data_IF_363277043972
#
_entry.id   IF_363277043972
#
_cell.length_a   1.000
_cell.length_b   1.000
_cell.length_c   1.000
_cell.angle_alpha   90.00
_cell.angle_beta   90.00
_cell.angle_gamma   90.00
#
_symmetry.space_group_name_H-M   'P 1'
#
loop_
_entity.id
_entity.type
_entity.pdbx_description
1 polymer ?
#
# COMPACT_ATOMS: atom_id res chain seq x y z
N UNK A 1 -31.92 15.64 78.76
CA UNK A 1 -34.10 16.15 78.72
C UNK A 1 -33.89 15.26 77.90
N UNK A 2 -34.89 14.04 78.71
CA UNK A 2 -34.96 12.93 77.48
C UNK A 2 -36.36 13.01 77.35
N UNK A 3 -36.62 12.99 75.76
CA UNK A 3 -38.13 12.89 75.36
C UNK A 3 -38.76 12.22 75.48
N UNK A 4 -39.77 12.23 76.37
CA UNK A 4 -41.17 10.97 76.08
C UNK A 4 -41.97 11.76 74.94
N UNK A 5 -41.82 10.99 73.99
CA UNK A 5 -43.33 11.09 73.03
C UNK A 5 -43.25 10.21 72.46
N UNK A 6 -43.88 9.37 72.74
CA UNK A 6 -44.37 8.03 71.96
C UNK A 6 -45.95 8.93 71.02
N UNK A 7 -45.60 9.00 69.84
CA UNK A 7 -46.65 9.74 69.46
C UNK A 7 -46.56 9.51 67.80
N UNK A 8 -47.27 8.46 67.13
CA UNK A 8 -47.25 7.54 65.47
C UNK A 8 -47.32 8.78 64.78
N UNK A 9 -47.86 10.08 65.04
CA UNK A 9 -47.44 10.79 64.02
C UNK A 9 -46.65 11.83 63.95
N UNK A 10 -45.40 11.69 64.55
CA UNK A 10 -44.41 12.18 64.84
C UNK A 10 -43.16 11.65 64.07
N UNK A 11 -43.48 10.53 64.48
CA UNK A 11 -42.33 9.53 63.99
C UNK A 11 -43.32 9.14 62.31
N UNK A 12 -43.69 9.47 61.71
CA UNK A 12 -44.36 9.89 60.49
C UNK A 12 -43.57 10.97 59.91
N UNK A 13 -44.03 12.08 60.45
CA UNK A 13 -43.47 13.30 59.66
C UNK A 13 -41.74 13.05 59.93
N UNK A 14 -40.78 12.68 60.77
CA UNK A 14 -39.50 12.24 60.44
C UNK A 14 -39.09 11.78 59.66
N UNK A 15 -40.16 10.64 59.31
CA UNK A 15 -39.68 9.94 57.85
C UNK A 15 -39.98 10.50 56.70
N UNK A 16 -40.81 11.08 56.44
CA UNK A 16 -41.05 12.04 55.13
C UNK A 16 -40.42 13.04 55.41
N UNK A 17 -39.76 13.99 56.26
CA UNK A 17 -38.52 14.67 56.05
C UNK A 17 -37.68 13.92 55.94
N UNK A 18 -37.12 12.76 56.54
CA UNK A 18 -35.93 11.92 56.03
C UNK A 18 -35.92 11.98 54.66
N UNK A 19 -37.02 10.97 53.75
CA UNK A 19 -37.02 10.97 52.74
C UNK A 19 -37.13 11.93 51.83
N UNK A 20 -38.00 13.27 52.36
CA UNK A 20 -37.58 14.32 51.49
C UNK A 20 -35.99 15.25 51.40
N UNK A 21 -35.14 14.80 52.53
CA UNK A 21 -33.70 15.14 52.57
C UNK A 21 -32.70 14.34 51.81
N UNK A 22 -33.24 13.08 51.79
CA UNK A 22 -32.50 11.94 50.75
C UNK A 22 -32.70 12.20 49.79
N UNK A 23 -34.16 12.80 49.10
CA UNK A 23 -34.61 12.94 47.83
C UNK A 23 -33.52 14.44 47.10
N UNK A 24 -33.95 15.24 47.97
CA UNK A 24 -33.13 16.27 48.02
C UNK A 24 -31.84 16.81 47.76
N UNK A 25 -30.85 15.50 49.14
CA UNK A 25 -29.37 15.20 48.65
C UNK A 25 -29.13 14.50 47.27
N UNK A 26 -29.62 13.50 46.71
CA UNK A 26 -29.40 12.62 45.28
C UNK A 26 -29.92 14.30 44.86
N UNK A 27 -30.98 14.82 44.59
CA UNK A 27 -30.95 15.51 43.21
C UNK A 27 -29.66 16.93 43.45
N UNK A 28 -29.40 17.27 44.07
CA UNK A 28 -28.50 18.43 44.05
C UNK A 28 -27.09 17.63 43.98
N UNK A 29 -27.28 16.20 44.25
CA UNK A 29 -25.83 15.52 43.77
C UNK A 29 -25.92 15.08 42.12
N UNK A 30 -27.01 14.64 42.01
CA UNK A 30 -27.13 14.73 40.63
C UNK A 30 -27.01 15.89 39.14
N UNK A 31 -27.81 17.11 39.83
CA UNK A 31 -26.99 18.54 39.32
C UNK A 31 -25.84 18.79 39.12
N UNK A 32 -24.78 18.92 40.41
CA UNK A 32 -23.52 18.78 40.51
C UNK A 32 -23.16 17.91 39.45
N UNK A 33 -23.55 16.61 39.19
CA UNK A 33 -22.40 15.65 38.67
C UNK A 33 -22.98 15.85 37.19
N UNK A 34 -23.78 16.32 36.71
CA UNK A 34 -24.39 16.81 35.54
C UNK A 34 -23.61 18.20 34.56
N UNK A 35 -23.25 19.18 36.18
CA UNK A 35 -22.63 20.36 36.00
C UNK A 35 -21.02 20.00 35.30
N UNK A 36 -20.40 18.82 36.21
CA UNK A 36 -19.35 19.11 35.79
C UNK A 36 -19.40 17.67 34.64
N UNK A 37 -20.03 17.08 34.30
CA UNK A 37 -20.23 16.15 32.95
C UNK A 37 -20.26 16.94 31.68
N UNK A 38 -21.34 17.98 31.88
CA UNK A 38 -21.26 19.23 30.59
C UNK A 38 -20.02 19.55 30.36
N UNK A 39 -18.77 20.12 31.76
CA UNK A 39 -17.39 20.92 31.28
C UNK A 39 -16.66 19.81 30.47
N UNK A 40 -16.83 18.64 31.31
CA UNK A 40 -15.66 17.79 30.62
C UNK A 40 -16.07 17.49 29.09
N UNK A 41 -17.38 17.33 28.25
CA UNK A 41 -17.59 17.28 27.65
C UNK A 41 -17.26 18.59 26.42
N UNK A 42 -17.55 19.80 27.27
CA UNK A 42 -17.35 20.82 26.47
C UNK A 42 -15.42 20.78 26.23
N UNK A 43 -15.07 20.26 27.05
CA UNK A 43 -13.35 20.41 27.28
C UNK A 43 -12.87 18.73 26.02
N UNK A 44 -13.58 18.45 25.89
CA UNK A 44 -13.48 16.85 24.74
C UNK A 44 -13.93 17.76 23.44
N UNK A 45 -14.55 18.10 23.26
CA UNK A 45 -15.08 19.08 21.91
C UNK A 45 -14.30 19.98 21.62
N UNK A 46 -13.61 20.60 22.67
CA UNK A 46 -12.45 21.69 22.37
C UNK A 46 -11.23 21.05 21.88
N UNK A 47 -10.88 20.07 22.55
CA UNK A 47 -9.69 19.29 21.97
C UNK A 47 -10.14 18.50 20.21
N UNK A 48 -11.29 18.15 20.39
CA UNK A 48 -11.54 17.43 19.12
C UNK A 48 -11.78 18.42 18.10
N UNK A 49 -11.99 19.76 17.82
CA UNK A 49 -12.20 20.91 17.38
C UNK A 49 -10.83 21.15 16.68
N UNK A 50 -9.57 21.19 18.05
CA UNK A 50 -8.31 21.55 17.91
C UNK A 50 -7.88 19.95 17.32
N UNK A 51 -8.56 19.20 17.20
CA UNK A 51 -7.35 18.08 16.21
C UNK A 51 -6.43 17.50 17.50
N UNK A 52 -6.75 17.79 19.22
CA UNK A 52 -5.68 17.36 20.16
C UNK A 52 -6.05 16.38 20.90
N UNK A 53 -6.31 15.60 20.47
CA UNK A 53 -7.48 14.37 21.08
C UNK A 53 -6.03 13.30 21.94
N UNK A 54 -6.50 12.84 23.04
CA UNK A 54 -5.87 11.66 23.68
C UNK A 54 -6.24 10.25 23.76
N UNK A 55 -5.51 9.28 23.74
CA UNK A 55 -6.04 7.70 23.70
C UNK A 55 -7.20 7.42 24.57
N UNK A 56 -7.23 8.10 25.79
CA UNK A 56 -8.13 8.22 26.79
C UNK A 56 -9.61 8.85 26.09
N UNK A 57 -9.02 10.10 25.20
CA UNK A 57 -10.70 10.61 24.93
C UNK A 57 -11.27 9.50 23.84
N UNK A 58 -10.67 8.50 22.85
CA UNK A 58 -11.26 7.66 22.24
C UNK A 58 -11.95 6.55 22.78
N UNK A 59 -11.31 6.39 24.15
CA UNK A 59 -12.32 5.42 24.80
C UNK A 59 -13.10 5.90 25.40
N UNK A 60 -13.60 6.93 26.06
CA UNK A 60 -14.32 8.01 26.67
C UNK A 60 -15.92 8.15 25.25
N UNK A 61 -15.29 8.33 23.84
CA UNK A 61 -16.14 8.43 22.97
C UNK A 61 -17.33 6.85 22.57
N UNK A 62 -16.29 5.84 23.37
CA UNK A 62 -17.38 4.86 23.31
C UNK A 62 -17.99 4.17 24.17
N UNK A 63 -17.20 4.32 25.75
CA UNK A 63 -17.41 3.72 27.06
C UNK A 63 -18.40 5.00 27.43
N UNK A 64 -17.88 6.38 27.36
CA UNK A 64 -18.65 7.65 28.48
C UNK A 64 -20.07 7.61 27.58
N UNK A 65 -19.97 8.00 25.91
CA UNK A 65 -20.49 8.99 25.42
C UNK A 65 -21.52 7.77 24.30
N UNK A 66 -20.80 6.36 24.42
CA UNK A 66 -22.03 5.64 23.61
C UNK A 66 -22.01 5.70 22.35
N UNK A 67 -20.87 6.17 21.25
CA UNK A 67 -20.71 6.62 19.87
C UNK A 67 -20.84 5.75 19.34
N UNK A 68 -21.87 5.04 18.56
CA UNK A 68 -21.74 3.69 17.60
C UNK A 68 -20.37 3.68 17.24
N UNK A 69 -20.11 2.23 17.16
CA UNK A 69 -18.67 1.68 16.53
C UNK A 69 -18.04 2.66 15.32
N UNK A 70 -19.00 1.90 13.92
CA UNK A 70 -18.79 2.57 12.74
C UNK A 70 -18.10 3.98 12.83
N UNK A 71 -19.02 5.05 13.61
CA UNK A 71 -18.65 6.54 13.77
C UNK A 71 -17.50 6.58 14.66
N UNK A 72 -16.94 5.80 15.08
CA UNK A 72 -15.48 6.03 15.72
C UNK A 72 -14.38 5.79 14.71
N UNK A 73 -15.05 4.40 14.18
CA UNK A 73 -13.93 3.97 12.53
C UNK A 73 -14.00 4.87 11.61
N UNK A 74 -15.23 5.81 11.57
CA UNK A 74 -15.31 6.20 10.57
C UNK A 74 -14.58 7.72 10.34
N UNK A 75 -14.15 8.50 12.39
CA UNK A 75 -13.24 9.30 12.52
C UNK A 75 -11.65 8.78 12.21
N UNK A 76 -11.69 7.64 12.37
CA UNK A 76 -10.08 6.90 12.26
C UNK A 76 -9.52 7.29 11.02
N UNK A 77 -11.08 6.67 10.15
CA UNK A 77 -10.93 6.74 8.34
C UNK A 77 -10.80 8.37 7.92
N UNK A 78 -11.04 9.12 8.36
CA UNK A 78 -10.74 10.49 8.21
C UNK A 78 -9.54 10.86 8.34
N UNK A 79 -8.64 10.46 9.44
CA UNK A 79 -7.43 10.73 9.49
C UNK A 79 -6.24 9.49 8.77
N UNK A 80 -7.13 8.99 8.20
CA UNK A 80 -6.23 7.97 7.20
C UNK A 80 -6.33 9.01 5.78
N UNK A 81 -7.53 9.21 5.56
CA UNK A 81 -7.29 9.93 4.35
C UNK A 81 -6.29 11.49 4.29
N UNK A 82 -6.39 12.13 5.77
CA UNK A 82 -4.96 13.18 5.70
C UNK A 82 -3.99 12.62 5.71
N UNK A 83 -3.57 11.27 6.04
CA UNK A 83 -1.95 10.69 5.79
C UNK A 83 -1.66 10.72 7.52
N UNK A 84 -2.58 11.23 8.44
CA UNK A 84 -2.33 11.08 9.74
C UNK A 84 -2.77 9.54 10.23
N UNK A 85 -1.43 8.97 9.89
CA UNK A 85 -1.57 7.27 10.39
C UNK A 85 -1.25 6.86 12.07
N UNK A 86 -0.54 7.71 12.62
CA UNK A 86 -0.73 7.59 14.22
C UNK A 86 -1.92 7.55 14.57
N UNK A 87 -2.26 9.04 14.12
CA UNK A 87 -4.18 8.99 14.89
C UNK A 87 -4.88 8.09 14.71
N UNK A 88 -5.19 7.46 13.41
CA UNK A 88 -5.90 6.18 12.98
C UNK A 88 -5.09 5.14 13.98
N UNK A 89 -3.91 5.09 13.95
CA UNK A 89 -3.84 3.91 14.85
C UNK A 89 -4.29 4.02 16.23
N UNK A 90 -4.14 5.16 16.82
CA UNK A 90 -4.34 5.29 18.14
C UNK A 90 -5.55 5.25 18.78
N UNK A 91 -6.41 5.40 17.98
CA UNK A 91 -7.86 5.17 17.83
C UNK A 91 -8.22 3.90 17.80
N UNK A 92 -7.51 2.97 17.15
CA UNK A 92 -8.07 1.74 16.95
C UNK A 92 -7.64 0.61 17.68
N UNK A 93 -6.40 0.89 19.10
CA UNK A 93 -5.56 0.71 19.99
C UNK A 93 -6.44 0.84 20.90
N UNK A 94 -7.15 2.46 20.86
CA UNK A 94 -7.67 2.74 22.14
C UNK A 94 -9.14 1.74 22.33
N UNK A 95 -9.80 1.51 21.10
CA UNK A 95 -11.11 0.80 20.76
C UNK A 95 -10.87 -0.92 21.19
N UNK A 96 -9.64 -1.23 20.90
CA UNK A 96 -9.31 -2.85 21.30
C UNK A 96 -9.54 -3.26 22.50
N UNK A 97 -9.09 -1.87 23.46
CA UNK A 97 -9.37 -2.61 25.03
C UNK A 97 -10.19 -2.32 25.53
N UNK A 98 -11.56 -1.71 24.56
CA UNK A 98 -12.70 -1.51 25.62
C UNK A 98 -13.73 -2.66 24.39
N UNK A 99 -13.78 -2.98 23.28
CA UNK A 99 -14.70 -3.74 22.44
C UNK A 99 -14.19 -5.28 22.80
N UNK A 100 -15.93 -5.85 23.24
CA UNK A 100 -15.23 -7.09 23.65
C UNK A 100 -16.25 -8.21 22.52
N UNK A 101 -16.77 -7.29 21.51
CA UNK A 101 -17.50 -8.42 20.16
C UNK A 101 -16.38 -8.70 18.89
N UNK A 102 -15.88 -10.76 19.13
CA UNK A 102 -14.89 -10.82 18.73
C UNK A 102 -15.00 -10.35 17.41
N UNK A 103 -16.47 -10.11 16.32
CA UNK A 103 -16.26 -9.72 15.36
C UNK A 103 -15.40 -7.97 14.85
N UNK A 104 -16.12 -7.29 16.02
CA UNK A 104 -15.77 -6.00 15.66
C UNK A 104 -14.07 -6.12 16.03
N UNK A 105 -13.85 -6.59 16.56
CA UNK A 105 -12.11 -7.28 16.82
C UNK A 105 -11.10 -7.55 15.67
N UNK A 106 -11.75 -8.82 15.10
CA UNK A 106 -11.24 -8.73 13.93
C UNK A 106 -11.15 -7.55 13.13
N UNK A 107 -12.56 -6.87 12.52
CA UNK A 107 -12.27 -6.34 12.13
C UNK A 107 -11.66 -4.56 12.47
N UNK A 108 -11.18 -4.67 13.72
CA UNK A 108 -10.40 -3.60 14.35
C UNK A 108 -8.85 -3.92 14.18
N UNK A 109 -8.52 -5.08 14.14
CA UNK A 109 -7.18 -5.53 13.81
C UNK A 109 -6.75 -5.63 12.36
N UNK A 110 -7.54 -5.92 11.33
CA UNK A 110 -7.61 -5.72 9.87
C UNK A 110 -7.31 -4.30 9.78
N UNK A 111 -8.23 -3.03 10.26
CA UNK A 111 -8.11 -1.63 10.00
C UNK A 111 -6.98 -1.63 10.63
N UNK A 112 -6.21 -2.20 11.91
CA UNK A 112 -4.82 -1.30 11.99
C UNK A 112 -3.57 -2.07 11.44
N UNK A 113 -4.09 -3.25 11.12
CA UNK A 113 -2.28 -3.86 10.03
C UNK A 113 -2.72 -3.55 9.04
N UNK A 114 -3.79 -3.05 8.29
CA UNK A 114 -3.96 -2.34 6.81
C UNK A 114 -3.43 -0.51 7.48
N UNK A 115 -3.36 -0.10 8.38
CA UNK A 115 -3.08 1.09 8.52
C UNK A 115 -1.07 1.31 9.43
N UNK A 116 -0.85 0.09 9.72
CA UNK A 116 0.35 -0.15 9.92
C UNK A 116 1.34 -0.25 8.68
N UNK A 117 0.40 -1.37 7.62
CA UNK A 117 0.51 -1.40 6.22
C UNK A 117 1.24 0.24 5.43
N UNK A 118 -0.30 0.58 5.38
CA UNK A 118 -0.07 2.48 4.83
C UNK A 118 1.37 2.92 4.97
N UNK A 119 1.24 3.21 6.64
CA UNK A 119 2.41 4.01 7.52
C UNK A 119 3.62 3.31 7.28
N UNK A 120 4.17 2.07 6.58
CA UNK A 120 5.17 1.85 6.51
C UNK A 120 6.15 1.05 7.45
N UNK A 121 5.00 0.60 8.77
CA UNK A 121 5.51 0.01 9.65
C UNK A 121 5.29 -1.71 9.10
N UNK A 122 5.91 -2.02 8.44
CA UNK A 122 5.82 -3.27 7.86
C UNK A 122 5.70 -4.81 8.90
N UNK A 123 6.85 -4.95 9.97
CA UNK A 123 6.64 -5.52 10.87
C UNK A 123 5.58 -5.61 12.44
N UNK A 124 4.86 -4.62 12.62
CA UNK A 124 3.90 -4.09 13.37
C UNK A 124 2.46 -4.57 12.58
N UNK A 125 2.76 -4.20 11.39
CA UNK A 125 1.56 -4.96 10.09
C UNK A 125 1.72 -6.20 10.00
N UNK A 126 2.95 -6.86 9.90
CA UNK A 126 2.56 -8.30 9.78
C UNK A 126 2.50 -9.14 11.46
N UNK A 127 2.77 -8.56 12.19
CA UNK A 127 2.53 -9.17 13.70
C UNK A 127 1.08 -9.38 13.98
N UNK A 128 0.30 -8.32 13.50
CA UNK A 128 -1.16 -8.19 13.41
C UNK A 128 -2.17 -9.17 12.30
N UNK A 129 -1.61 -8.77 11.43
CA UNK A 129 -1.99 -10.33 10.37
C UNK A 129 -1.58 -11.49 11.18
N UNK A 130 -0.98 -11.77 11.68
CA UNK A 130 -0.28 -13.19 12.09
C UNK A 130 -1.17 -13.80 13.11
N UNK A 131 -1.56 -12.30 14.12
CA UNK A 131 -2.28 -12.57 14.87
C UNK A 131 -3.64 -12.67 14.91
N UNK A 132 -4.39 -12.52 13.38
CA UNK A 132 -5.42 -12.60 13.06
C UNK A 132 -5.66 -14.05 12.52
N UNK A 133 -4.53 -14.50 11.90
CA UNK A 133 -4.30 -16.22 11.20
C UNK A 133 -4.54 -16.93 12.39
N UNK A 134 -3.81 -16.45 13.63
CA UNK A 134 -4.11 -17.72 14.74
C UNK A 134 -5.42 -17.93 15.12
N UNK A 135 -6.47 -17.06 15.01
CA UNK A 135 -7.76 -17.45 15.42
C UNK A 135 -8.57 -17.58 14.19
N UNK A 136 -8.58 -17.18 13.30
CA UNK A 136 -8.91 -17.06 11.70
C UNK A 136 -8.13 -17.46 10.85
N UNK A 137 -7.53 -18.45 11.07
CA UNK A 137 -6.75 -18.89 9.70
C UNK A 137 -7.11 -19.25 8.55
N UNK A 138 -8.16 -19.07 7.67
CA UNK A 138 -8.42 -18.91 6.42
C UNK A 138 -9.36 -17.68 6.14
N UNK A 139 -8.82 -16.70 6.88
CA UNK A 139 -9.00 -14.79 6.64
C UNK A 139 -8.02 -14.81 5.40
N UNK A 140 -8.87 -14.84 4.46
CA UNK A 140 -8.30 -14.21 2.63
C UNK A 140 -7.78 -12.89 2.41
N UNK A 141 -8.14 -11.99 3.48
CA UNK A 141 -7.65 -10.58 3.69
C UNK A 141 -6.59 -10.17 4.70
N UNK A 142 -6.37 -11.06 5.65
CA UNK A 142 -5.21 -11.35 6.26
C UNK A 142 -4.35 -11.78 5.34
N UNK A 143 -4.34 -13.34 4.87
CA UNK A 143 -3.31 -13.63 3.84
C UNK A 143 -2.85 -12.80 2.76
N UNK A 144 -3.62 -11.90 1.89
CA UNK A 144 -3.47 -11.18 1.07
C UNK A 144 -2.64 -10.14 1.21
N UNK A 145 -2.99 -9.30 2.36
CA UNK A 145 -2.05 -7.87 3.47
C UNK A 145 -0.68 -8.50 3.80
N UNK A 146 -0.36 -10.32 4.16
CA UNK A 146 0.61 -11.21 4.84
C UNK A 146 1.76 -11.32 3.11
N UNK A 147 1.01 -11.49 2.23
CA UNK A 147 1.28 -11.57 1.24
C UNK A 147 2.21 -10.20 0.78
N UNK A 148 1.37 -9.18 0.72
CA UNK A 148 2.23 -7.81 0.27
C UNK A 148 3.61 -7.99 1.41
N UNK A 149 2.78 -7.62 2.66
CA UNK A 149 3.69 -7.09 3.58
C UNK A 149 5.26 -7.80 3.36
N UNK A 150 5.49 -9.46 3.11
CA UNK A 150 6.39 -10.46 2.74
C UNK A 150 6.92 -9.62 1.92
N UNK A 151 6.94 -9.41 1.01
CA UNK A 151 7.01 -8.98 -0.42
C UNK A 151 7.54 -7.63 -0.65
N UNK A 152 7.59 -6.75 0.37
CA UNK A 152 7.70 -5.43 0.95
C UNK A 152 8.99 -5.74 1.74
N UNK A 153 8.83 -6.53 2.52
CA UNK A 153 10.08 -7.05 3.23
C UNK A 153 11.44 -7.85 2.43
N UNK A 154 10.94 -8.55 1.35
CA UNK A 154 11.93 -8.99 0.48
C UNK A 154 11.79 -10.44 1.23
N UNK A 155 11.13 -11.07 2.06
CA UNK A 155 10.80 -12.33 2.65
C UNK A 155 10.08 -13.35 1.95
N UNK A 156 10.84 -13.56 0.56
CA UNK A 156 10.17 -14.45 -0.90
C UNK A 156 9.62 -15.53 0.04
N UNK A 157 10.24 -16.02 1.21
CA UNK A 157 10.36 -17.28 1.96
C UNK A 157 9.01 -17.60 2.35
N UNK A 158 8.60 -16.41 3.14
CA UNK A 158 7.22 -16.24 3.91
C UNK A 158 6.06 -15.92 2.76
N UNK A 159 6.51 -14.93 2.13
CA UNK A 159 5.57 -15.10 0.74
C UNK A 159 5.33 -16.31 0.42
N UNK A 160 5.95 -16.62 -0.38
CA UNK A 160 5.73 -18.19 -0.92
C UNK A 160 4.76 -19.36 0.01
N UNK A 161 5.10 -19.14 0.95
CA UNK A 161 4.39 -20.11 2.56
C UNK A 161 2.70 -19.54 2.18
N UNK A 162 2.63 -18.42 2.41
CA UNK A 162 1.29 -17.80 2.01
C UNK A 162 0.57 -17.88 0.73
N UNK A 163 1.43 -17.96 0.02
CA UNK A 163 0.97 -18.78 -1.44
C UNK A 163 0.20 -19.68 -1.55
N UNK A 164 1.13 -20.47 -0.75
CA UNK A 164 0.64 -21.90 -0.68
C UNK A 164 -0.58 -22.19 -0.05
N UNK A 165 -1.22 -21.66 0.94
CA UNK A 165 -2.03 -21.43 1.37
C UNK A 165 -3.22 -21.11 0.90
N UNK A 166 -3.30 -19.96 -0.07
CA UNK A 166 -4.01 -19.13 -0.81
C UNK A 166 -4.47 -20.28 -1.65
N UNK A 167 -3.22 -20.94 -2.67
CA UNK A 167 -3.70 -21.82 -3.44
C UNK A 167 -4.55 -23.02 -2.69
N UNK A 168 -4.37 -23.56 -1.59
CA UNK A 168 -5.29 -24.37 -1.09
C UNK A 168 -6.48 -23.81 -0.50
N UNK A 169 -6.69 -22.87 -0.50
CA UNK A 169 -8.12 -21.77 -0.38
C UNK A 169 -9.05 -21.29 -2.20
N UNK A 170 -8.16 -22.15 -2.88
CA UNK A 170 -8.49 -21.50 -3.99
C UNK A 170 -8.52 -20.07 -4.24
N UNK A 171 -7.62 -19.10 -3.83
CA UNK A 171 -7.55 -18.14 -3.87
C UNK A 171 -6.50 -16.92 -4.24
N UNK A 172 -5.43 -17.63 -5.12
CA UNK A 172 -4.69 -17.38 -5.76
C UNK A 172 -4.65 -17.51 -7.03
N UNK A 173 -3.98 -16.78 -8.11
CA UNK A 173 -3.67 -17.11 -9.33
C UNK A 173 -2.11 -17.75 -9.72
N UNK A 174 -2.61 -18.66 -10.40
CA UNK A 174 -1.00 -19.07 -11.14
C UNK A 174 0.21 -18.01 -10.98
N UNK A 175 -0.69 -16.71 -12.03
CA UNK A 175 0.18 -15.47 -12.24
C UNK A 175 1.02 -15.15 -11.00
N UNK A 176 0.23 -14.72 -10.05
CA UNK A 176 0.87 -14.65 -8.47
C UNK A 176 2.10 -15.53 -7.96
N UNK A 177 2.05 -16.95 -7.81
CA UNK A 177 2.86 -18.31 -7.81
C UNK A 177 4.06 -17.75 -8.63
N UNK A 178 3.90 -17.28 -9.84
CA UNK A 178 5.17 -17.49 -10.89
C UNK A 178 5.61 -16.21 -10.35
N UNK A 179 5.09 -14.99 -10.41
CA UNK A 179 5.66 -13.84 -9.86
C UNK A 179 6.51 -14.01 -8.83
N UNK A 180 5.59 -14.47 -7.32
CA UNK A 180 6.95 -14.39 -6.49
C UNK A 180 7.68 -15.38 -6.46
N UNK A 181 7.64 -17.01 -7.02
CA UNK A 181 9.10 -17.73 -7.08
C UNK A 181 10.21 -16.73 -8.09
N UNK A 182 9.62 -16.35 -9.07
CA UNK A 182 10.90 -15.60 -9.52
C UNK A 182 11.41 -14.84 -8.84
N UNK A 183 10.78 -13.67 -8.41
CA UNK A 183 11.37 -12.57 -7.05
C UNK A 183 12.41 -13.21 -6.07
N UNK A 184 11.85 -14.72 -5.44
CA UNK A 184 12.59 -15.60 -4.47
C UNK A 184 14.12 -16.13 -5.46
N UNK A 185 14.09 -16.49 -6.69
CA UNK A 185 14.86 -16.61 -7.48
C UNK A 185 15.88 -15.57 -7.77
N UNK A 186 15.16 -14.09 -8.04
CA UNK A 186 16.37 -13.00 -8.27
C UNK A 186 17.08 -12.28 -6.79
N UNK A 187 16.08 -12.97 -5.92
CA UNK A 187 17.12 -12.62 -4.04
C UNK A 187 17.73 -13.50 -3.97
N UNK A 188 17.79 -14.82 -4.24
CA UNK A 188 18.60 -16.08 -3.52
C UNK A 188 20.07 -15.44 -3.59
N UNK A 189 20.92 -15.32 -2.39
CA UNK A 189 22.02 -15.04 -2.44
C UNK A 189 23.42 -16.22 -2.48
N UNK A 190 22.48 -17.50 -2.76
CA UNK A 190 23.41 -17.76 -3.14
C UNK A 190 24.16 -18.70 -4.37
N UNK A 191 22.84 -18.41 -5.38
CA UNK A 191 23.65 -18.23 -6.41
C UNK A 191 23.95 -17.15 -7.61
N UNK A 192 24.51 -17.84 -8.62
CA UNK A 192 26.03 -17.24 -8.96
C UNK A 192 24.35 -16.45 -10.47
N UNK A 193 24.67 -15.42 -10.72
CA UNK A 193 24.11 -14.66 -11.51
C UNK A 193 23.93 -15.15 -12.94
N UNK A 194 24.67 -16.18 -13.01
CA UNK A 194 24.89 -16.94 -14.52
C UNK A 194 23.71 -17.82 -14.22
N UNK A 195 23.68 -18.30 -12.96
CA UNK A 195 22.62 -20.00 -13.07
C UNK A 195 21.56 -19.53 -12.62
N UNK A 196 21.27 -17.91 -12.05
CA UNK A 196 20.24 -17.28 -12.14
C UNK A 196 19.46 -16.82 -13.67
N UNK A 197 20.47 -16.21 -14.05
CA UNK A 197 19.84 -15.63 -15.47
C UNK A 197 19.38 -16.67 -16.48
N UNK A 198 20.27 -18.30 -16.12
CA UNK A 198 19.26 -19.44 -17.20
C UNK A 198 18.48 -19.86 -16.56
N UNK A 199 17.93 -19.70 -14.87
CA UNK A 199 16.55 -20.15 -14.58
C UNK A 199 15.83 -19.10 -14.81
N UNK A 200 16.23 -17.79 -14.85
CA UNK A 200 15.12 -16.85 -15.26
C UNK A 200 14.41 -17.18 -16.92
N UNK A 201 15.24 -17.48 -17.85
CA UNK A 201 15.22 -17.91 -18.84
C UNK A 201 14.37 -18.88 -19.60
N UNK A 202 14.75 -20.02 -18.45
CA UNK A 202 13.74 -20.94 -18.54
C UNK A 202 12.06 -20.45 -18.05
N UNK A 203 12.01 -19.90 -17.03
CA UNK A 203 10.75 -19.08 -16.53
C UNK A 203 9.88 -18.63 -17.73
N UNK A 204 10.30 -17.66 -18.28
CA UNK A 204 10.03 -16.75 -19.32
C UNK A 204 9.78 -17.72 -20.58
N UNK A 205 10.13 -18.74 -20.66
CA UNK A 205 9.53 -20.02 -21.98
C UNK A 205 8.20 -20.41 -21.59
N UNK A 206 8.05 -20.89 -19.98
CA UNK A 206 6.99 -20.88 -19.72
C UNK A 206 5.89 -20.12 -19.41
N UNK A 207 6.13 -18.54 -19.13
CA UNK A 207 5.05 -17.67 -18.85
C UNK A 207 5.51 -16.32 -19.22
N UNK A 208 5.07 -15.73 -19.97
CA UNK A 208 5.72 -14.65 -20.80
C UNK A 208 5.26 -13.08 -19.42
N UNK A 209 4.68 -13.27 -18.60
CA UNK A 209 3.85 -12.41 -17.62
C UNK A 209 5.04 -11.67 -16.84
N UNK A 210 5.94 -12.74 -16.86
CA UNK A 210 7.57 -12.35 -16.08
C UNK A 210 8.80 -11.21 -16.91
N UNK A 211 8.49 -11.38 -18.01
CA UNK A 211 9.11 -11.02 -19.48
C UNK A 211 10.43 -9.67 -18.45
N UNK A 212 9.17 -8.66 -17.67
CA UNK A 212 9.89 -7.69 -17.68
C UNK A 212 11.03 -7.40 -16.13
N UNK A 213 10.34 -8.50 -15.47
CA UNK A 213 11.58 -8.95 -14.50
C UNK A 213 12.75 -9.03 -15.04
N UNK A 214 12.48 -10.46 -15.75
CA UNK A 214 13.68 -11.02 -16.33
C UNK A 214 14.81 -10.41 -17.84
N UNK A 215 13.73 -9.44 -17.95
CA UNK A 215 14.85 -8.43 -19.20
C UNK A 215 15.30 -7.07 -18.08
N UNK A 216 14.56 -6.84 -17.33
CA UNK A 216 15.32 -5.76 -16.20
C UNK A 216 16.67 -6.51 -15.13
N UNK A 217 16.56 -7.99 -15.56
CA UNK A 217 17.95 -8.36 -14.15
C UNK A 217 18.48 -8.72 -15.55
N UNK A 218 18.53 -8.98 -16.68
CA UNK A 218 19.43 -9.53 -17.36
C UNK A 218 20.51 -8.37 -18.15
N UNK A 219 19.69 -7.48 -18.28
CA UNK A 219 19.98 -6.03 -18.55
C UNK A 219 21.05 -5.49 -17.29
N UNK A 220 20.39 -5.58 -16.14
CA UNK A 220 21.76 -5.42 -14.81
C UNK A 220 22.74 -6.20 -15.14
N UNK A 221 22.74 -7.57 -14.67
CA UNK A 221 23.28 -8.76 -14.86
C UNK A 221 24.47 -9.59 -15.96
N UNK A 222 23.60 -9.63 -16.64
CA UNK A 222 23.84 -10.15 -18.18
C UNK A 222 23.71 -9.88 -19.23
N UNK A 223 24.08 -8.52 -19.76
CA UNK A 223 23.89 -7.85 -21.08
C UNK A 223 23.95 -8.69 -21.84
N UNK A 224 25.01 -9.73 -22.16
CA UNK A 224 25.31 -10.18 -23.08
C UNK A 224 24.19 -11.62 -23.19
N UNK A 225 23.60 -12.29 -22.78
CA UNK A 225 22.28 -13.23 -22.82
C UNK A 225 21.26 -12.41 -22.33
N UNK A 226 20.80 -11.55 -22.55
CA UNK A 226 19.56 -10.28 -22.55
C UNK A 226 19.72 -10.36 -24.39
N UNK A 227 20.42 -10.06 -25.08
CA UNK A 227 20.99 -9.47 -26.31
C UNK A 227 20.52 -10.97 -27.17
N UNK A 228 21.19 -11.80 -26.79
CA UNK A 228 21.60 -13.23 -27.15
C UNK A 228 19.88 -13.58 -27.32
N UNK A 229 18.98 -13.16 -26.82
CA UNK A 229 17.85 -13.99 -26.54
C UNK A 229 16.36 -12.88 -26.62
N UNK A 230 16.82 -11.94 -27.28
CA UNK A 230 15.74 -10.69 -27.72
C UNK A 230 14.60 -11.06 -28.10
N UNK A 231 14.59 -12.40 -28.90
CA UNK A 231 12.99 -12.43 -29.54
C UNK A 231 12.56 -13.27 -28.71
N UNK A 232 12.86 -13.58 -27.32
CA UNK A 232 11.62 -14.03 -26.15
C UNK A 232 11.26 -12.93 -25.80
N UNK A 233 11.33 -11.77 -25.45
CA UNK A 233 11.00 -10.68 -25.27
C UNK A 233 10.05 -9.97 -26.18
N UNK A 234 8.84 -9.28 -25.63
CA UNK A 234 7.57 -7.95 -26.46
C UNK A 234 8.61 -6.30 -25.88
N UNK A 235 9.83 -6.75 -27.07
CA UNK A 235 10.71 -5.45 -26.64
C UNK A 235 9.44 -4.21 -26.52
N UNK A 236 7.95 -4.14 -27.45
CA UNK A 236 7.44 -3.22 -27.49
C UNK A 236 6.95 -2.62 -25.66
N UNK A 237 6.91 -3.86 -24.80
CA UNK A 237 6.31 -3.44 -23.47
C UNK A 237 7.36 -3.17 -22.62
N UNK A 238 8.83 -3.37 -23.02
CA UNK A 238 9.84 -2.80 -22.30
C UNK A 238 10.55 -1.46 -22.82
N UNK A 239 9.97 -1.21 -24.03
CA UNK A 239 10.93 -0.16 -24.52
C UNK A 239 11.79 1.33 -24.00
N UNK A 240 10.86 1.27 -22.49
CA UNK A 240 11.38 2.29 -21.39
C UNK A 240 12.78 1.78 -21.42
N UNK A 241 12.63 0.38 -20.52
CA UNK A 241 14.08 -0.53 -20.65
C UNK A 241 15.43 -0.04 -21.04
N UNK A 242 14.98 -0.27 -22.80
CA UNK A 242 15.36 -0.49 -24.02
C UNK A 242 16.58 1.37 -23.91
N UNK A 243 14.98 2.38 -23.53
CA UNK A 243 15.31 3.68 -24.36
C UNK A 243 16.14 3.85 -23.33
N UNK A 244 16.46 4.12 -21.92
CA UNK A 244 17.30 4.18 -20.71
C UNK A 244 18.91 3.45 -20.86
N UNK A 245 19.31 2.60 -21.89
CA UNK A 245 20.15 1.79 -22.39
C UNK A 245 21.27 3.29 -22.50
N UNK A 246 22.58 2.82 -22.18
CA UNK A 246 23.95 3.89 -22.88
C UNK A 246 24.21 3.05 -24.18
N UNK A 247 24.80 3.85 -24.98
CA UNK A 247 25.64 3.28 -26.27
C UNK A 247 26.21 1.91 -26.00
N UNK A 248 27.22 2.25 -25.08
CA UNK A 248 28.11 0.91 -25.01
C UNK A 248 27.16 -0.38 -24.14
N UNK A 249 26.34 0.10 -23.84
CA UNK A 249 25.74 -1.25 -23.81
C UNK A 249 24.49 -2.02 -24.26
N UNK A 250 24.60 -1.56 -25.81
CA UNK A 250 23.76 -2.22 -27.02
C UNK A 250 24.41 -2.75 -27.68
N UNK A 251 23.90 -4.07 -28.07
CA UNK A 251 24.39 -5.03 -29.36
C UNK A 251 23.83 -4.47 -30.86
N UNK A 252 24.53 -3.83 -31.25
CA UNK A 252 23.69 -3.14 -32.58
C UNK A 252 24.33 -4.27 -33.55
N UNK A 253 24.51 -5.00 -33.90
CA UNK A 253 24.43 -6.18 -34.58
C UNK A 253 22.99 -7.18 -34.61
N UNK A 254 22.61 -6.91 -32.95
CA UNK A 254 21.19 -7.55 -33.02
C UNK A 254 20.01 -6.36 -33.43
N UNK A 255 20.51 -5.39 -33.01
CA UNK A 255 19.88 -4.03 -33.49
C UNK A 255 19.24 -4.16 -34.59
N UNK A 256 20.26 -4.03 -35.72
CA UNK A 256 20.20 -3.87 -36.79
C UNK A 256 19.16 -4.96 -37.79
N UNK A 257 19.03 -6.55 -37.09
CA UNK A 257 18.35 -7.51 -37.43
C UNK A 257 16.82 -7.18 -37.21
N UNK A 258 16.39 -6.68 -35.99
CA UNK A 258 15.18 -6.17 -35.48
C UNK A 258 14.74 -4.89 -35.74
N UNK A 259 13.40 -5.24 -36.88
CA UNK A 259 12.57 -3.94 -36.97
C UNK A 259 12.33 -2.65 -35.60
N UNK A 260 11.97 -3.32 -34.86
CA UNK A 260 11.55 -2.55 -33.67
C UNK A 260 12.82 -1.61 -33.17
N UNK A 261 13.64 -2.57 -32.71
CA UNK A 261 15.31 -2.27 -32.12
C UNK A 261 15.79 -0.67 -33.16
N UNK A 262 16.24 -1.00 -34.00
CA UNK A 262 16.50 0.07 -35.27
C UNK A 262 15.47 1.05 -35.16
N UNK A 263 14.10 1.12 -35.21
CA UNK A 263 13.74 2.29 -35.19
C UNK A 263 13.20 3.02 -33.90
N UNK A 264 13.73 2.24 -32.82
CA UNK A 264 14.05 2.61 -31.44
C UNK A 264 15.18 3.42 -31.18
N UNK A 265 16.64 2.94 -31.84
CA UNK A 265 18.14 3.59 -31.82
C UNK A 265 18.11 4.57 -32.24
N UNK A 266 17.61 4.52 -33.89
CA UNK A 266 17.48 5.34 -34.66
C UNK A 266 16.81 6.97 -34.00
N UNK A 267 15.64 6.67 -33.00
CA UNK A 267 14.78 7.67 -32.88
C UNK A 267 15.55 8.56 -31.98
N UNK A 268 16.34 7.57 -30.93
CA UNK A 268 17.19 7.99 -29.95
C UNK A 268 18.52 8.59 -30.84
N UNK A 269 19.16 8.49 -31.81
CA UNK A 269 20.50 8.92 -32.34
C UNK A 269 21.41 8.31 -32.17
N UNK A 270 21.31 7.09 -32.22
CA UNK A 270 22.34 5.95 -31.68
C UNK A 270 22.96 5.63 -33.20
N UNK A 271 22.00 5.39 -33.70
CA UNK A 271 21.98 4.65 -35.18
C UNK A 271 21.05 5.66 -36.31
N UNK A 272 21.21 5.80 -37.68
CA UNK A 272 20.46 6.04 -38.38
C UNK A 272 20.01 5.70 -39.81
N UNK A 273 19.58 4.01 -39.71
CA UNK A 273 18.98 3.23 -40.50
C UNK A 273 17.86 3.29 -40.75
N UNK A 274 16.64 3.81 -39.84
CA UNK A 274 15.47 3.74 -40.08
C UNK A 274 15.04 5.07 -40.25
N UNK A 275 14.09 4.95 -41.43
CA UNK A 275 13.30 6.40 -42.18
C UNK A 275 12.72 6.45 -41.35
N UNK A 276 11.46 5.47 -41.48
CA UNK A 276 10.20 6.10 -40.49
C UNK A 276 9.60 4.84 -39.64
N UNK A 277 8.70 5.46 -38.70
CA UNK A 277 7.78 4.32 -37.66
C UNK A 277 6.51 4.28 -38.02
N UNK A 278 5.78 3.36 -37.33
CA UNK A 278 4.65 3.43 -37.19
C UNK A 278 4.48 3.99 -35.91
N UNK A 279 5.28 3.71 -35.13
CA UNK A 279 5.02 4.54 -33.66
C UNK A 279 5.55 5.95 -33.83
N UNK A 280 4.06 6.87 -33.36
CA UNK A 280 4.40 8.74 -33.62
C UNK A 280 5.41 9.10 -32.76
N UNK A 281 5.77 8.51 -31.88
CA UNK A 281 6.49 9.32 -31.02
C UNK A 281 8.08 9.04 -31.38
N UNK A 282 8.55 7.76 -32.04
CA UNK A 282 9.41 7.27 -32.44
C UNK A 282 9.92 8.18 -33.99
N UNK A 283 8.40 8.33 -35.14
CA UNK A 283 8.85 9.03 -36.06
C UNK A 283 9.15 10.45 -36.02
N UNK A 284 8.42 10.77 -35.06
CA UNK A 284 8.72 12.43 -35.26
C UNK A 284 10.00 12.54 -34.79
N UNK A 285 10.81 11.91 -33.96
CA UNK A 285 12.47 11.66 -33.34
C UNK A 285 13.18 11.32 -34.16
N UNK A 286 12.78 10.20 -35.58
CA UNK A 286 13.82 9.95 -36.39
C UNK A 286 13.57 11.01 -37.56
N UNK A 287 12.32 12.02 -37.61
CA UNK A 287 12.56 12.98 -38.66
C UNK A 287 13.42 14.88 -37.89
N UNK A 288 13.02 14.69 -36.58
CA UNK A 288 14.10 15.84 -36.17
C UNK A 288 15.48 15.20 -35.94
N UNK A 289 16.30 14.02 -35.87
CA UNK A 289 17.42 13.58 -36.06
C UNK A 289 18.08 13.75 -37.25
N UNK A 290 17.35 13.44 -38.23
CA UNK A 290 17.68 13.94 -39.86
C UNK A 290 17.49 15.53 -39.93
N UNK A 291 17.27 16.23 -39.12
CA UNK A 291 17.60 17.75 -39.88
C UNK A 291 18.35 17.89 -38.17
N UNK A 292 18.99 17.05 -37.71
CA UNK A 292 20.17 17.18 -36.67
C UNK A 292 19.42 18.21 -35.39
N UNK A 293 18.38 18.59 -35.08
CA UNK A 293 16.92 19.07 -34.13
C UNK A 293 17.19 18.23 -32.89
N UNK A 294 17.80 18.65 -31.75
CA UNK A 294 18.11 17.98 -30.33
C UNK A 294 16.92 19.08 -29.39
N UNK A 295 15.76 18.68 -30.04
CA UNK A 295 14.61 19.63 -29.36
C UNK A 295 13.67 19.27 -28.69
N UNK A 296 14.02 17.42 -28.49
CA UNK A 296 12.91 16.77 -28.25
C UNK A 296 13.56 15.05 -27.69
N UNK A 297 13.34 14.44 -26.56
CA UNK A 297 12.87 13.26 -26.11
C UNK A 297 11.88 12.95 -25.57
N UNK A 298 12.02 11.07 -25.29
CA UNK A 298 11.05 10.66 -24.53
C UNK A 298 10.73 10.57 -23.26
N UNK A 299 9.93 10.20 -22.79
CA UNK A 299 9.61 10.03 -21.33
C UNK A 299 8.38 8.67 -21.06
N UNK A 300 8.46 7.96 -20.24
CA UNK A 300 7.38 7.03 -20.34
C UNK A 300 6.35 7.16 -18.90
N UNK A 301 4.81 6.68 -19.31
CA UNK A 301 4.47 6.57 -18.39
C UNK A 301 3.24 4.90 -18.23
N UNK A 302 3.03 4.86 -17.13
CA UNK A 302 2.77 3.46 -17.20
C UNK A 302 1.40 3.16 -16.69
N UNK A 303 0.41 2.88 -17.30
CA UNK A 303 -1.61 2.72 -17.22
C UNK A 303 -1.27 0.91 -16.77
N UNK A 304 -1.50 1.02 -15.35
CA UNK A 304 -2.11 -0.34 -14.79
C UNK A 304 -3.47 -0.67 -15.80
N UNK A 305 -3.70 -2.06 -16.44
CA UNK A 305 -4.52 -2.96 -17.34
C UNK A 305 -5.77 -3.18 -15.92
N UNK A 306 -5.51 -3.10 -14.73
CA UNK A 306 -6.54 -2.98 -14.17
C UNK A 306 -7.25 -2.07 -13.77
N UNK A 307 -6.95 -0.81 -12.89
CA UNK A 307 -7.23 0.04 -12.37
C UNK A 307 -7.65 1.52 -13.08
N UNK A 308 -6.53 1.55 -13.89
CA UNK A 308 -6.64 2.69 -15.29
C UNK A 308 -5.70 3.76 -14.53
N UNK A 309 -4.72 3.72 -13.74
CA UNK A 309 -4.04 4.70 -12.95
C UNK A 309 -3.13 4.37 -13.93
N UNK A 310 -2.52 5.45 -13.76
CA UNK A 310 -1.43 6.25 -14.78
C UNK A 310 -0.14 6.65 -13.47
N UNK A 311 0.75 5.85 -13.75
CA UNK A 311 2.09 6.22 -12.41
C UNK A 311 3.35 6.68 -13.95
N UNK A 312 4.32 7.55 -13.05
CA UNK A 312 5.27 8.32 -13.74
C UNK A 312 6.14 6.75 -13.16
N UNK A 313 6.50 6.11 -12.51
CA UNK A 313 7.45 5.01 -12.67
C UNK A 313 7.10 3.62 -12.50
N UNK A 314 7.67 3.18 -13.11
CA UNK A 314 7.24 1.28 -12.83
C UNK A 314 7.08 0.83 -11.59
N UNK A 315 6.73 0.04 -11.74
CA UNK A 315 6.46 -0.55 -9.89
C UNK A 315 6.08 -2.51 -10.32
N UNK A 316 6.61 -2.91 -10.19
CA UNK A 316 6.11 -4.79 -10.71
C UNK A 316 4.89 -4.53 -9.84
N UNK A 317 4.20 -4.38 -8.60
CA UNK A 317 2.93 -4.18 -8.62
C UNK A 317 2.21 -3.41 -8.29
N UNK A 318 0.41 -2.80 -8.90
CA UNK A 318 0.56 -1.10 -9.12
C UNK A 318 0.08 -0.89 -7.54
N UNK A 319 0.56 0.65 -7.61
CA UNK A 319 0.17 0.98 -6.07
C UNK A 319 -1.41 1.39 -5.60
N UNK A 320 -1.89 1.29 -6.29
CA UNK A 320 -3.53 1.40 -6.46
C UNK A 320 -4.25 0.38 -5.80
N UNK A 321 -3.82 -0.79 -7.21
CA UNK A 321 -4.37 -1.77 -6.69
C UNK A 321 -3.88 -3.45 -6.42
N UNK A 322 -2.56 -3.53 -6.26
CA UNK A 322 -1.74 -4.33 -5.80
C UNK A 322 -1.77 -5.33 -7.02
N UNK A 323 -2.10 -5.64 -7.70
CA UNK A 323 -2.22 -6.08 -9.32
C UNK A 323 -0.87 -5.90 -9.93
N UNK A 324 0.17 -7.14 -10.14
CA UNK A 324 1.05 -8.10 -10.62
C UNK A 324 1.51 -7.44 -11.64
N UNK A 325 2.66 -6.91 -12.31
CA UNK A 325 3.19 -6.81 -13.81
C UNK A 325 2.04 -6.33 -15.13
N UNK A 326 0.87 -5.73 -14.48
CA UNK A 326 -0.59 -5.00 -14.84
C UNK A 326 0.06 -3.85 -15.87
N UNK A 327 0.87 -3.67 -15.78
CA UNK A 327 1.58 -1.71 -16.70
C UNK A 327 1.33 -2.07 -18.29
N UNK A 328 1.14 -0.69 -18.77
CA UNK A 328 1.06 -0.64 -20.34
C UNK A 328 2.12 0.79 -19.69
N UNK A 329 3.25 0.25 -21.05
CA UNK A 329 4.23 1.29 -21.27
C UNK A 329 4.01 2.12 -22.35
N UNK A 330 3.22 3.37 -21.64
CA UNK A 330 2.93 4.44 -23.02
C UNK A 330 4.01 5.64 -22.87
N UNK A 331 4.77 6.11 -24.03
CA UNK A 331 5.71 7.19 -24.61
C UNK A 331 5.13 8.56 -24.59
N UNK A 332 5.65 9.52 -24.27
CA UNK A 332 5.63 10.87 -24.89
C UNK A 332 6.91 11.79 -24.93
N UNK A 333 6.64 12.29 -26.33
CA UNK A 333 7.40 13.32 -26.47
C UNK A 333 7.79 14.59 -25.60
N UNK A 334 8.41 14.90 -24.87
CA UNK A 334 9.05 15.93 -24.14
C UNK A 334 10.31 16.59 -24.64
N UNK A 335 10.51 18.23 -24.36
CA UNK A 335 11.53 18.66 -24.51
C UNK A 335 12.65 18.58 -23.54
N UNK A 336 13.74 17.87 -24.11
CA UNK A 336 15.30 17.36 -23.33
C UNK A 336 15.17 18.59 -21.84
N UNK A 337 15.49 17.93 -21.09
CA UNK A 337 15.69 18.04 -19.92
C UNK A 337 16.91 19.00 -20.44
N UNK A 338 16.82 20.50 -19.63
CA UNK A 338 18.49 21.15 -19.70
C UNK A 338 19.53 20.72 -18.88
N UNK A 339 20.81 20.59 -19.10
CA UNK A 339 21.86 20.23 -17.79
C UNK A 339 22.09 20.31 -16.72
N UNK A 340 21.08 20.78 -16.00
CA UNK A 340 21.36 21.81 -14.99
C UNK A 340 20.56 21.36 -13.29
N UNK A 341 20.67 19.95 -13.25
CA UNK A 341 19.91 19.08 -12.28
C UNK A 341 21.04 18.01 -12.30
N UNK A 342 22.38 18.16 -12.11
CA UNK A 342 22.91 17.30 -11.73
C UNK A 342 23.39 17.16 -10.38
N UNK A 343 22.68 18.28 -9.49
CA UNK A 343 22.93 17.82 -7.79
C UNK A 343 21.89 17.59 -7.14
N UNK A 344 21.13 16.73 -7.52
CA UNK A 344 20.33 15.99 -6.54
C UNK A 344 19.99 14.50 -7.24
N UNK A 345 20.86 13.78 -6.88
CA UNK A 345 20.62 12.19 -6.88
C UNK A 345 21.73 11.91 -6.15
#
# INVERSE_FOLDING_TARGET
MFLSYRDPLFGIIVFFVLLFVISALTYLFGLYKEKKSRKEYRKLLERFQLGTLKEDDYIHLYKTYNLPFDSIILLASTFLKQGNYNKAISVYLALLNVVENKVQKEELLELLGSTYFKGGFLQRSKDIFLKILKFSPRNTNALYNLLLIYENLKDYNGASDVINVLEELSKVSDDEKVYINTLKIISDPIQTFENISLQLLKILDKNTLVQRLVAKYLIHYNKSLFWKNTNKFNLKEIKDLLWYLDFNDIDFDIVLKDSFLTQLYTAKGYITDATSSNIFELDVLINLNKIKLNSANLTFSFNCKKCKKTHPVYESRCPNCHSILSFNCNSKIVKPMSHDISSYM
#
